data_IF_678702442749
#
_entry.id   IF_678702442749
#
_cell.length_a   1.000
_cell.length_b   1.000
_cell.length_c   1.000
_cell.angle_alpha   90.00
_cell.angle_beta   90.00
_cell.angle_gamma   90.00
#
_symmetry.space_group_name_H-M   'P 1'
#
loop_
_entity.id
_entity.type
_entity.pdbx_description
1 polymer ?
#
# COMPACT_ATOMS: atom_id res chain seq x y z
N UNK A 1 -13.09 14.26 -19.33
CA UNK A 1 -12.45 15.31 -18.22
C UNK A 1 -11.23 14.67 -17.46
N UNK A 2 -11.27 13.56 -16.85
CA UNK A 2 -10.18 12.91 -16.00
C UNK A 2 -8.96 12.75 -16.30
N UNK A 3 -8.56 12.12 -17.26
CA UNK A 3 -7.39 12.18 -17.76
C UNK A 3 -6.64 13.81 -18.11
N UNK A 4 -7.61 14.85 -18.38
CA UNK A 4 -6.91 16.18 -18.23
C UNK A 4 -6.43 16.76 -17.16
N UNK A 5 -7.47 16.21 -16.28
CA UNK A 5 -7.85 16.89 -14.46
C UNK A 5 -6.30 16.36 -13.92
N UNK A 6 -5.95 14.68 -14.41
CA UNK A 6 -5.27 14.31 -13.76
C UNK A 6 -3.78 14.74 -14.47
N UNK A 7 -3.85 15.17 -15.66
CA UNK A 7 -2.44 15.85 -16.01
C UNK A 7 -2.42 17.64 -15.14
N UNK A 8 -3.10 18.12 -14.91
CA UNK A 8 -3.44 19.15 -14.54
C UNK A 8 -2.96 19.31 -13.25
N UNK A 9 -3.43 18.33 -12.78
CA UNK A 9 -3.21 18.21 -11.34
C UNK A 9 -1.45 17.41 -11.22
N UNK A 10 -1.26 17.10 -11.56
CA UNK A 10 0.26 16.15 -11.79
C UNK A 10 1.54 17.77 -12.03
N UNK A 11 0.84 17.96 -13.06
CA UNK A 11 1.87 19.30 -13.37
C UNK A 11 1.47 20.43 -12.61
N UNK A 12 0.40 20.80 -12.01
CA UNK A 12 0.74 21.97 -11.00
C UNK A 12 0.93 21.03 -9.52
N UNK A 13 1.21 20.18 -9.12
CA UNK A 13 1.57 19.56 -8.06
C UNK A 13 3.06 19.77 -8.54
N UNK A 14 3.79 19.16 -9.59
CA UNK A 14 5.05 19.40 -9.42
C UNK A 14 5.60 20.62 -9.63
N UNK A 15 5.01 21.28 -10.23
CA UNK A 15 5.23 23.19 -9.97
C UNK A 15 5.54 23.33 -8.55
N UNK A 16 4.33 23.32 -7.96
CA UNK A 16 4.18 23.43 -6.60
C UNK A 16 5.28 23.14 -5.80
N UNK A 17 5.67 21.87 -5.82
CA UNK A 17 6.93 20.61 -5.44
C UNK A 17 8.14 21.65 -5.27
N UNK A 18 8.38 21.87 -7.14
CA UNK A 18 9.89 22.81 -7.77
C UNK A 18 9.91 23.88 -7.06
N UNK A 19 8.87 24.72 -6.09
CA UNK A 19 8.99 25.97 -5.53
C UNK A 19 9.27 26.07 -4.30
N UNK A 20 9.08 24.72 -3.46
CA UNK A 20 8.94 24.65 -2.11
C UNK A 20 9.49 23.14 -1.74
N UNK A 21 10.95 22.86 -2.28
CA UNK A 21 11.18 21.76 -1.52
C UNK A 21 11.53 21.19 -0.51
N UNK A 22 11.20 22.53 0.73
CA UNK A 22 11.42 21.47 2.26
C UNK A 22 9.67 20.65 2.52
N UNK A 23 8.54 20.48 1.67
CA UNK A 23 8.39 19.79 1.86
C UNK A 23 7.87 18.01 1.35
N UNK A 24 8.94 18.15 0.80
CA UNK A 24 9.99 16.84 0.44
C UNK A 24 9.38 15.57 1.31
N UNK A 25 8.81 14.03 1.19
CA UNK A 25 8.25 13.28 1.49
C UNK A 25 8.08 12.49 0.53
N UNK A 26 7.98 11.29 1.01
CA UNK A 26 8.13 10.10 0.41
C UNK A 26 6.62 9.70 -0.13
N UNK A 27 5.83 10.23 -0.07
CA UNK A 27 4.24 9.98 -0.61
C UNK A 27 4.45 11.18 -1.58
N UNK A 28 4.93 12.26 -1.97
CA UNK A 28 4.69 13.32 -2.76
C UNK A 28 5.06 12.00 -4.31
N UNK A 29 6.21 11.55 -4.35
CA UNK A 29 6.25 10.72 -5.97
C UNK A 29 5.25 10.05 -6.13
N UNK A 30 4.36 9.31 -4.88
CA UNK A 30 3.28 8.12 -5.61
C UNK A 30 2.24 8.57 -5.56
N UNK A 31 1.89 10.25 -4.68
CA UNK A 31 0.52 10.79 -5.88
C UNK A 31 1.41 11.18 -7.24
N UNK A 32 1.82 10.96 -6.97
CA UNK A 32 2.63 11.90 -9.03
C UNK A 32 2.28 10.68 -9.41
N UNK A 33 3.03 9.50 -9.46
CA UNK A 33 2.68 8.28 -9.75
C UNK A 33 1.30 7.87 -10.25
N UNK A 34 0.24 8.19 -8.81
CA UNK A 34 -1.38 7.55 -9.05
C UNK A 34 -1.91 8.74 -10.24
N UNK A 35 -1.39 9.87 -10.32
CA UNK A 35 -2.12 10.62 -11.64
C UNK A 35 -1.79 10.61 -12.63
N UNK A 36 -0.56 9.83 -13.21
CA UNK A 36 -0.11 9.27 -14.43
C UNK A 36 -0.95 8.13 -14.85
N UNK A 37 -1.26 6.87 -13.42
CA UNK A 37 -1.43 5.81 -13.74
C UNK A 37 -3.13 6.15 -14.04
N UNK A 38 -3.48 7.04 -13.10
CA UNK A 38 -4.61 7.45 -14.13
C UNK A 38 -4.91 7.77 -15.31
N UNK A 39 -4.39 8.14 -15.92
CA UNK A 39 -4.56 8.49 -17.71
C UNK A 39 -4.38 6.93 -18.26
N UNK A 40 -4.08 5.95 -17.78
CA UNK A 40 -4.09 5.11 -18.11
C UNK A 40 -5.51 4.05 -18.15
N UNK A 41 -5.79 4.33 -16.89
CA UNK A 41 -7.21 3.52 -16.41
C UNK A 41 -8.16 3.96 -17.42
N UNK A 42 -8.85 3.02 -17.77
CA UNK A 42 -10.44 3.18 -19.08
C UNK A 42 -11.27 3.92 -17.92
N UNK A 43 -12.28 4.33 -18.52
CA UNK A 43 -13.45 4.71 -18.16
C UNK A 43 -14.44 3.76 -17.93
N UNK A 44 -15.18 3.52 -17.35
CA UNK A 44 -16.09 2.96 -17.07
C UNK A 44 -16.63 2.49 -15.69
N UNK A 45 -15.92 2.34 -14.66
CA UNK A 45 -15.45 1.90 -13.03
C UNK A 45 -16.78 2.19 -12.26
N UNK A 46 -16.65 1.17 -11.46
CA UNK A 46 -18.32 0.70 -10.95
C UNK A 46 -18.61 1.64 -10.22
N UNK A 47 -17.66 2.34 -9.84
CA UNK A 47 -17.93 3.90 -9.00
C UNK A 47 -18.37 5.33 -9.48
N UNK A 48 -18.43 5.27 -10.98
CA UNK A 48 -18.47 6.69 -11.54
C UNK A 48 -19.88 6.52 -11.82
N UNK A 49 -20.46 7.85 -11.64
CA UNK A 49 -21.75 8.56 -11.51
C UNK A 49 -22.54 7.99 -12.55
N UNK A 50 -22.01 8.02 -14.09
CA UNK A 50 -22.40 8.30 -15.07
C UNK A 50 -22.61 7.15 -16.44
N UNK A 51 -21.58 5.89 -16.45
CA UNK A 51 -21.72 5.07 -17.02
C UNK A 51 -20.77 3.50 -15.87
N UNK A 52 -21.36 2.81 -15.63
CA UNK A 52 -20.80 1.37 -15.30
C UNK A 52 -21.03 0.82 -16.52
N UNK A 53 -19.90 0.29 -16.82
CA UNK A 53 -19.36 -0.90 -18.08
C UNK A 53 -19.43 -2.11 -17.00
N UNK A 54 -20.00 -3.22 -16.95
CA UNK A 54 -19.93 -4.52 -16.35
C UNK A 54 -18.45 -5.22 -16.81
N UNK A 55 -18.18 -4.81 -18.12
CA UNK A 55 -16.98 -5.76 -18.96
C UNK A 55 -15.28 -4.66 -18.32
N UNK A 56 -15.99 -3.89 -17.54
CA UNK A 56 -14.68 -2.96 -17.09
C UNK A 56 -13.62 -3.63 -15.99
N UNK A 57 -12.60 -3.50 -16.55
CA UNK A 57 -11.02 -4.13 -15.99
C UNK A 57 -9.92 -2.95 -15.44
N UNK A 58 -9.63 -2.92 -14.39
CA UNK A 58 -8.35 -2.50 -14.10
C UNK A 58 -7.44 -3.05 -15.52
N UNK A 59 -6.54 -2.13 -16.05
CA UNK A 59 -5.43 -2.76 -16.83
C UNK A 59 -4.41 -3.50 -15.88
N UNK A 60 -3.95 -4.77 -15.41
CA UNK A 60 -2.98 -5.46 -14.79
C UNK A 60 -1.46 -4.73 -14.73
N UNK A 61 -0.85 -4.13 -15.89
CA UNK A 61 0.09 -2.92 -15.75
C UNK A 61 0.11 -1.79 -14.80
N UNK A 62 -1.42 -1.40 -14.25
CA UNK A 62 -1.12 -0.32 -13.71
C UNK A 62 -0.95 -0.77 -12.45
N UNK A 63 -1.72 -1.60 -11.98
CA UNK A 63 -1.63 -2.30 -10.75
C UNK A 63 -0.27 -2.53 -10.35
N UNK A 64 0.39 -3.56 -11.96
CA UNK A 64 2.24 -4.30 -11.18
C UNK A 64 2.94 -2.76 -11.22
N UNK A 65 2.98 -1.70 -11.71
CA UNK A 65 3.56 -0.93 -11.45
C UNK A 65 3.57 -0.04 -10.35
N UNK A 66 2.42 -0.19 -10.29
CA UNK A 66 1.75 0.89 -8.44
C UNK A 66 2.89 -0.20 -7.18
N UNK A 67 2.16 -1.60 -7.59
CA UNK A 67 3.06 -2.29 -6.89
C UNK A 67 4.20 -2.43 -6.71
N UNK A 68 5.03 -2.97 -7.63
CA UNK A 68 6.30 -2.85 -7.98
C UNK A 68 7.27 -1.50 -7.25
N UNK A 69 6.94 -0.72 -7.74
CA UNK A 69 7.06 0.85 -7.49
C UNK A 69 7.18 1.16 -5.77
N UNK A 70 6.04 0.71 -5.39
CA UNK A 70 5.92 1.19 -3.77
C UNK A 70 6.48 -0.16 -3.04
N UNK A 71 7.08 -1.63 -3.73
CA UNK A 71 7.44 -2.44 -3.40
C UNK A 71 8.92 -2.43 -3.11
N UNK A 72 9.71 -1.60 -4.15
CA UNK A 72 11.05 -1.37 -3.84
C UNK A 72 11.21 -0.04 -3.11
N UNK A 73 10.34 0.94 -3.65
CA UNK A 73 10.56 2.23 -2.84
C UNK A 73 10.73 1.66 -1.00
N UNK A 74 9.51 0.89 -0.40
CA UNK A 74 9.84 0.61 0.87
C UNK A 74 10.66 -0.30 1.19
N UNK A 75 11.67 -0.95 0.55
CA UNK A 75 13.07 -1.66 0.99
C UNK A 75 13.58 -0.77 0.78
N UNK A 76 14.16 -0.03 -0.52
CA UNK A 76 15.09 0.83 -0.45
C UNK A 76 14.99 1.94 0.86
N UNK A 77 13.80 2.37 1.15
CA UNK A 77 13.45 3.39 2.41
C UNK A 77 14.23 2.93 3.59
N UNK A 78 13.81 0.97 4.26
CA UNK A 78 14.86 0.11 4.76
C UNK A 78 15.92 0.11 5.08
N UNK A 79 16.65 -0.10 3.85
CA UNK A 79 17.89 -0.08 3.39
C UNK A 79 18.55 1.64 3.81
N UNK A 80 18.08 2.39 3.35
CA UNK A 80 18.44 3.60 4.31
C UNK A 80 18.29 3.60 5.07
N UNK A 81 17.95 3.19 6.03
CA UNK A 81 17.50 3.18 7.69
C UNK A 81 18.95 2.53 8.46
N UNK A 82 19.01 1.56 8.23
CA UNK A 82 20.53 0.85 8.32
C UNK A 82 21.84 1.78 8.36
N UNK A 83 22.16 3.11 7.33
CA UNK A 83 23.06 4.01 7.80
C UNK A 83 22.87 4.88 9.10
N UNK A 84 21.87 4.72 9.70
CA UNK A 84 21.36 5.84 11.23
C UNK A 84 21.85 4.67 12.17
N UNK A 85 22.66 4.99 12.89
CA UNK A 85 22.68 4.18 14.72
C UNK A 85 21.39 4.21 14.74
N UNK A 86 20.15 4.73 14.87
CA UNK A 86 19.49 4.59 15.96
C UNK A 86 18.30 3.59 15.08
N UNK A 87 18.81 3.54 13.98
CA UNK A 87 17.36 2.21 13.65
C UNK A 87 18.26 1.14 14.11
N UNK A 88 19.66 0.35 14.39
CA UNK A 88 20.80 -0.20 14.57
C UNK A 88 20.13 -0.43 16.26
N UNK A 89 21.05 0.33 16.72
CA UNK A 89 20.87 0.37 18.10
C UNK A 89 19.10 0.32 18.74
N UNK A 90 17.91 -0.02 18.01
CA UNK A 90 17.10 0.37 18.13
C UNK A 90 16.14 1.68 18.79
N UNK A 91 16.68 2.64 19.33
CA UNK A 91 16.45 3.71 19.56
C UNK A 91 15.35 5.00 18.55
N UNK A 92 15.19 4.39 17.34
CA UNK A 92 15.05 4.82 16.41
C UNK A 92 13.38 5.54 16.65
N UNK A 93 12.59 4.62 17.06
CA UNK A 93 11.40 4.77 17.31
C UNK A 93 10.94 5.75 19.03
N UNK A 94 12.36 5.62 19.73
CA UNK A 94 11.96 6.67 21.01
C UNK A 94 12.28 8.35 20.77
N UNK A 95 13.10 8.56 19.73
CA UNK A 95 13.18 9.42 19.20
C UNK A 95 12.30 9.90 18.35
N UNK A 96 12.17 9.35 17.69
CA UNK A 96 10.35 9.78 16.95
C UNK A 96 9.03 9.90 17.85
N UNK A 97 9.01 9.57 18.66
CA UNK A 97 8.30 9.76 20.11
C UNK A 97 8.38 11.20 20.55
N UNK A 98 9.39 11.25 21.21
CA UNK A 98 10.25 12.65 21.39
C UNK A 98 10.58 13.48 20.97
N UNK A 99 10.28 13.31 19.94
CA UNK A 99 10.20 14.96 18.46
C UNK A 99 8.93 15.65 18.98
N UNK A 100 9.66 16.43 18.95
CA UNK A 100 8.28 18.27 18.32
C UNK A 100 7.21 17.52 17.40
N UNK A 101 7.29 16.88 16.24
CA UNK A 101 6.72 16.43 15.47
C UNK A 101 6.01 15.35 15.88
N UNK A 102 6.30 14.80 17.01
CA UNK A 102 5.44 13.62 17.47
C UNK A 102 3.85 14.49 18.34
N UNK A 103 2.74 13.73 17.60
CA UNK A 103 1.40 14.41 17.98
C UNK A 103 0.80 14.41 19.30
N UNK A 104 1.21 15.40 20.30
CA UNK A 104 0.90 15.21 21.71
C UNK A 104 -0.50 14.14 21.87
N UNK A 105 -0.73 13.19 22.73
CA UNK A 105 -1.77 11.99 22.48
C UNK A 105 -1.58 11.22 23.65
N UNK A 106 -3.10 10.22 23.66
CA UNK A 106 -2.68 9.25 24.55
C UNK A 106 -2.13 8.34 23.51
N UNK A 107 -1.87 7.98 22.47
CA UNK A 107 -1.28 7.09 21.53
C UNK A 107 0.65 7.07 22.06
N UNK A 108 0.86 8.70 21.75
CA UNK A 108 2.10 8.66 21.70
C UNK A 108 2.60 7.84 23.20
N UNK A 109 1.58 8.97 24.53
CA UNK A 109 1.84 8.67 25.90
C UNK A 109 2.27 7.23 26.48
N UNK A 110 0.97 6.81 25.54
CA UNK A 110 0.93 4.99 26.00
C UNK A 110 2.44 4.23 25.47
N UNK A 111 2.56 4.73 24.18
CA UNK A 111 4.20 4.25 23.65
C UNK A 111 5.58 4.91 24.52
N UNK A 112 5.24 5.81 24.91
CA UNK A 112 6.07 6.17 25.82
C UNK A 112 6.45 5.47 26.95
N UNK A 113 5.36 5.35 27.86
CA UNK A 113 4.94 4.34 28.78
C UNK A 113 5.62 2.61 28.75
N UNK A 114 5.77 2.50 27.68
CA UNK A 114 6.23 1.08 27.29
C UNK A 114 7.68 1.19 27.89
N UNK A 115 8.07 -0.33 28.21
CA UNK A 115 9.57 -0.72 28.55
C UNK A 115 10.02 -0.15 27.25
N UNK A 116 11.56 0.30 27.51
CA UNK A 116 12.58 0.28 26.09
C UNK A 116 12.70 -0.99 25.38
N UNK A 117 12.82 -1.93 25.59
CA UNK A 117 12.64 -3.10 25.22
C UNK A 117 11.51 -3.33 23.87
N UNK A 118 10.23 -3.02 24.57
CA UNK A 118 9.89 -3.16 23.83
C UNK A 118 9.79 -2.12 22.87
N UNK A 119 10.06 -1.26 22.69
CA UNK A 119 10.26 0.24 21.90
C UNK A 119 11.59 -0.12 20.90
N UNK A 120 12.40 -0.93 21.34
CA UNK A 120 13.53 -1.13 20.40
C UNK A 120 12.59 -2.63 19.39
N UNK A 121 12.05 -2.92 19.86
CA UNK A 121 11.26 -5.05 19.01
C UNK A 121 10.65 -3.50 18.20
N UNK A 122 9.61 -2.91 18.38
CA UNK A 122 9.02 -2.37 17.54
C UNK A 122 9.51 -1.55 16.39
N UNK A 123 11.28 -0.85 16.82
CA UNK A 123 11.63 -0.06 15.96
C UNK A 123 12.32 -1.73 14.66
N UNK A 124 12.51 -2.71 15.11
CA UNK A 124 13.17 -3.41 14.08
C UNK A 124 12.33 -4.01 13.64
N UNK A 125 10.89 -3.91 13.90
CA UNK A 125 10.12 -4.94 13.40
C UNK A 125 9.37 -4.09 12.29
N UNK A 126 9.49 -2.59 12.57
CA UNK A 126 9.70 -2.00 11.31
C UNK A 126 10.46 -1.66 10.68
N UNK A 127 11.67 -1.40 11.04
CA UNK A 127 13.10 -1.42 10.00
C UNK A 127 12.67 -2.98 9.35
N UNK A 128 12.32 -4.19 9.22
CA UNK A 128 12.64 -5.25 9.51
C UNK A 128 11.09 -5.31 8.09
N UNK A 129 10.12 -4.94 8.35
CA UNK A 129 9.02 -4.96 7.50
C UNK A 129 9.25 -3.68 6.26
N UNK A 130 9.77 -2.70 7.03
CA UNK A 130 10.50 -1.75 5.23
C UNK A 130 11.63 -2.76 4.44
N UNK A 131 12.10 -3.16 5.06
CA UNK A 131 13.51 -3.87 4.22
C UNK A 131 13.23 -4.91 3.71
N UNK A 132 12.10 -6.40 4.40
CA UNK A 132 11.83 -7.38 3.89
C UNK A 132 10.55 -6.77 2.58
N UNK A 133 9.95 -6.09 2.47
CA UNK A 133 8.88 -5.41 1.91
C UNK A 133 8.80 -6.22 0.78
N UNK A 134 9.65 -5.90 -0.30
CA UNK A 134 10.14 -6.12 -1.57
C UNK A 134 10.34 -7.94 -1.72
N UNK A 135 11.23 -8.88 -1.10
CA UNK A 135 11.17 -9.94 -1.03
C UNK A 135 10.08 -10.79 -0.48
N UNK A 136 9.00 -10.14 0.38
CA UNK A 136 7.80 -10.09 0.55
C UNK A 136 7.04 -10.41 -0.06
N UNK A 137 7.10 -9.75 -0.92
CA UNK A 137 6.15 -8.80 -2.05
C UNK A 137 6.21 -9.96 -3.19
N UNK A 138 6.65 -10.88 -3.18
CA UNK A 138 6.84 -11.90 -4.50
C UNK A 138 5.94 -13.12 -4.04
N UNK A 139 5.98 -13.87 -3.28
CA UNK A 139 4.92 -14.96 -2.97
C UNK A 139 3.69 -14.04 -2.43
N UNK A 140 2.34 -14.90 -3.09
CA UNK A 140 1.31 -14.50 -2.79
C UNK A 140 0.50 -14.42 -1.28
N UNK A 141 1.42 -15.53 -0.36
CA UNK A 141 0.87 -15.05 0.76
C UNK A 141 1.36 -14.28 1.56
N UNK A 142 2.74 -14.19 1.61
CA UNK A 142 3.90 -12.61 2.17
C UNK A 142 3.34 -11.68 1.55
N UNK A 143 2.42 -11.65 0.36
CA UNK A 143 1.65 -10.04 -0.07
C UNK A 143 0.86 -9.75 1.00
N UNK A 144 0.07 -10.22 1.26
CA UNK A 144 -0.79 -9.51 2.05
C UNK A 144 0.10 -9.51 3.68
N UNK A 145 0.53 -10.39 3.99
CA UNK A 145 1.33 -9.82 5.51
C UNK A 145 2.05 -8.31 5.46
N UNK A 146 3.23 -8.78 4.03
CA UNK A 146 3.83 -7.70 3.83
C UNK A 146 3.26 -6.25 3.77
N UNK A 147 2.19 -6.39 3.06
CA UNK A 147 1.05 -5.11 2.90
C UNK A 147 0.47 -4.43 4.59
N UNK A 148 0.08 -5.83 4.91
CA UNK A 148 -0.89 -5.35 6.15
C UNK A 148 0.51 -4.76 7.25
N UNK A 149 1.30 -5.04 7.50
CA UNK A 149 2.09 -4.52 8.45
C UNK A 149 2.42 -3.52 7.85
N UNK A 150 3.11 -2.88 6.55
CA UNK A 150 3.40 -1.39 6.50
C UNK A 150 1.86 -0.71 6.43
N UNK A 151 0.75 -0.85 5.79
CA UNK A 151 -0.38 -0.22 6.07
C UNK A 151 -0.75 -0.04 7.81
N UNK A 152 -0.11 -0.98 8.67
CA UNK A 152 -0.37 -0.76 10.22
C UNK A 152 1.15 0.51 10.21
N UNK A 153 2.04 0.60 10.27
CA UNK A 153 2.86 1.42 10.15
C UNK A 153 2.37 2.81 10.02
N UNK A 154 1.87 3.09 9.01
CA UNK A 154 1.40 3.94 8.18
C UNK A 154 0.00 4.90 8.90
N UNK A 155 -0.87 3.84 9.76
CA UNK A 155 -1.79 3.99 10.54
C UNK A 155 -1.53 4.61 11.63
N UNK A 156 0.03 3.77 12.70
CA UNK A 156 0.45 4.41 13.68
C UNK A 156 0.86 5.64 13.33
N UNK A 157 1.50 5.85 12.45
CA UNK A 157 1.85 6.97 11.70
C UNK A 157 1.16 8.18 11.83
N UNK A 158 0.06 7.74 11.36
CA UNK A 158 -1.43 8.87 11.88
C UNK A 158 -1.46 9.04 13.07
N UNK A 159 -1.74 8.43 13.96
CA UNK A 159 -1.87 8.59 15.38
C UNK A 159 -0.82 9.54 16.11
N UNK A 160 0.18 9.23 15.39
CA UNK A 160 1.36 8.99 16.82
C UNK A 160 2.35 10.55 16.13
N UNK A 161 2.62 10.88 14.69
CA UNK A 161 3.29 11.87 13.86
C UNK A 161 2.17 13.12 13.74
N UNK A 162 2.69 14.27 13.85
CA UNK A 162 2.02 15.50 13.23
C UNK A 162 2.26 15.60 11.61
N UNK A 163 2.12 14.42 10.71
CA UNK A 163 2.60 14.30 9.29
C UNK A 163 1.67 13.92 8.28
N UNK A 164 0.51 14.62 8.41
CA UNK A 164 -0.96 14.26 8.55
C UNK A 164 -0.67 14.00 6.61
N UNK A 165 -0.26 14.64 5.84
CA UNK A 165 -0.26 14.74 4.23
C UNK A 165 1.20 13.72 4.03
N UNK A 166 2.21 13.31 4.64
CA UNK A 166 3.22 12.25 4.21
C UNK A 166 2.05 10.68 4.41
N UNK A 167 1.62 10.99 5.27
CA UNK A 167 0.44 9.87 5.72
C UNK A 167 -0.35 9.11 4.93
N UNK A 168 -1.37 10.58 4.35
CA UNK A 168 -2.66 10.10 3.51
C UNK A 168 -2.26 9.45 1.70
N UNK A 169 -0.57 10.52 1.54
CA UNK A 169 -0.21 9.86 0.62
C UNK A 169 -0.06 9.15 -0.01
N UNK A 170 0.90 8.07 1.28
CA UNK A 170 1.35 6.58 1.67
C UNK A 170 0.10 5.61 1.60
N UNK A 171 -1.02 5.95 2.42
CA UNK A 171 -2.09 5.10 2.21
C UNK A 171 -2.83 5.13 1.26
N UNK A 172 -3.10 6.34 0.88
CA UNK A 172 -3.72 6.18 -0.88
C UNK A 172 -3.02 4.93 -1.73
N UNK A 173 -1.64 5.31 -1.90
CA UNK A 173 -0.96 4.08 -2.68
C UNK A 173 -1.18 2.48 -2.25
N UNK A 174 -1.91 2.09 -0.52
CA UNK A 174 -1.67 1.28 -0.14
C UNK A 174 -3.49 0.74 -0.36
N UNK A 175 -4.20 1.53 -0.94
CA UNK A 175 -5.38 1.79 -0.59
C UNK A 175 -5.64 1.31 -2.27
N UNK A 176 -5.04 2.16 -2.99
CA UNK A 176 -4.81 1.92 -4.75
C UNK A 176 -4.40 0.32 -4.84
N UNK A 177 -3.63 -0.17 -4.34
CA UNK A 177 -2.61 -1.88 -4.60
C UNK A 177 -3.30 -2.68 -3.55
N UNK A 178 -4.35 -2.61 -2.95
CA UNK A 178 -5.10 -3.40 -2.19
C UNK A 178 -6.08 -4.35 -3.19
N UNK A 179 -5.68 -5.54 -2.67
CA UNK A 179 -6.14 -6.90 -3.25
C UNK A 179 -7.16 -7.45 -2.36
N UNK A 180 -8.13 -8.39 -2.42
CA UNK A 180 -8.89 -9.17 -1.93
C UNK A 180 -8.42 -10.70 -1.96
N UNK A 181 -8.20 -10.89 -3.35
CA UNK A 181 -7.34 -12.23 -3.58
C UNK A 181 -6.30 -12.90 -2.68
N UNK A 182 -5.72 -11.68 -1.25
CA UNK A 182 -4.89 -12.59 -1.00
C UNK A 182 -5.84 -12.88 0.30
N UNK A 183 -6.76 -12.56 0.57
CA UNK A 183 -7.54 -13.04 1.96
C UNK A 183 -8.28 -14.37 1.85
N UNK A 184 -8.26 -14.40 0.09
CA UNK A 184 -8.64 -15.81 -0.05
C UNK A 184 -8.13 -16.93 -0.32
N UNK A 185 -6.45 -16.62 -0.55
CA UNK A 185 -5.77 -17.39 -0.53
C UNK A 185 -5.31 -18.05 1.31
N UNK A 186 -5.55 -17.10 1.92
CA UNK A 186 -5.33 -17.80 3.28
C UNK A 186 -6.26 -19.11 3.77
N UNK A 187 -7.44 -18.93 3.53
CA UNK A 187 -9.11 -19.18 3.93
C UNK A 187 -8.78 -20.69 3.51
N UNK A 188 -7.75 -21.50 2.50
CA UNK A 188 -7.47 -22.65 2.80
C UNK A 188 -8.25 -23.55 2.08
N UNK A 189 -9.59 -23.03 1.84
CA UNK A 189 -11.06 -23.81 1.77
C UNK A 189 -11.47 -23.23 0.41
N UNK A 190 -10.87 -23.44 -1.31
CA UNK A 190 -11.18 -24.31 -2.14
C UNK A 190 -11.15 -25.81 -2.32
N UNK A 191 -11.85 -26.70 -1.58
CA UNK A 191 -11.97 -27.86 -2.53
C UNK A 191 -12.33 -27.35 -3.75
N UNK A 192 -11.53 -27.72 -4.73
CA UNK A 192 -11.73 -28.23 -6.28
C UNK A 192 -13.73 -28.81 -5.90
N UNK A 193 -14.01 -27.33 -6.74
CA UNK A 193 -15.34 -27.37 -5.94
C UNK A 193 -16.21 -26.34 -6.51
N UNK A 194 -16.25 -25.58 -6.99
CA UNK A 194 -17.47 -24.53 -7.96
C UNK A 194 -17.44 -23.09 -7.74
N UNK A 195 -16.55 -22.64 -7.43
CA UNK A 195 -17.06 -20.93 -7.66
C UNK A 195 -17.51 -20.80 -9.05
N UNK A 196 -18.53 -20.92 -8.88
CA UNK A 196 -19.97 -20.27 -10.25
C UNK A 196 -19.53 -18.77 -10.19
N UNK A 197 -18.35 -18.31 -11.13
CA UNK A 197 -18.53 -17.50 -11.82
C UNK A 197 -20.13 -17.18 -12.45
N UNK A 198 -21.00 -16.52 -11.68
CA UNK A 198 -22.50 -16.29 -12.58
C UNK A 198 -21.82 -15.04 -14.00
N UNK A 199 -21.34 -15.79 -14.60
CA UNK A 199 -22.01 -15.32 -16.07
C UNK A 199 -23.27 -15.51 -16.31
N UNK A 200 -23.85 -14.63 -16.13
CA UNK A 200 -25.41 -14.61 -16.69
C UNK A 200 -25.55 -13.67 -18.40
N UNK A 201 -24.68 -14.12 -19.37
CA UNK A 201 -25.10 -14.61 -20.77
C UNK A 201 -25.15 -15.30 -21.13
N UNK A 202 -26.14 -16.26 -21.85
CA UNK A 202 -26.70 -17.70 -22.77
C UNK A 202 -25.23 -17.55 -23.72
N UNK A 203 -24.40 -18.75 -23.76
CA UNK A 203 -23.72 -19.24 -24.82
C UNK A 203 -23.07 -20.48 -24.76
N UNK A 204 -23.49 -21.71 -25.02
CA UNK A 204 -23.06 -22.96 -24.47
C UNK A 204 -22.16 -23.48 -25.37
N UNK A 205 -21.05 -23.94 -24.52
CA UNK A 205 -20.50 -24.61 -24.88
C UNK A 205 -19.46 -25.66 -23.85
N UNK A 206 -19.40 -27.04 -23.37
CA UNK A 206 -18.99 -27.38 -22.42
C UNK A 206 -17.65 -28.32 -22.91
N UNK A 207 -16.74 -28.65 -21.67
CA UNK A 207 -15.39 -29.53 -21.72
C UNK A 207 -15.61 -30.22 -20.16
N UNK A 208 -15.79 -31.50 -20.56
CA UNK A 208 -15.83 -31.86 -19.20
C UNK A 208 -14.78 -32.73 -18.44
N UNK A 209 -13.86 -32.79 -17.65
CA UNK A 209 -13.08 -33.59 -17.33
C UNK A 209 -13.88 -34.24 -15.89
N UNK A 210 -14.46 -35.19 -16.36
CA UNK A 210 -14.62 -36.58 -15.05
C UNK A 210 -13.34 -37.24 -15.19
N UNK A 211 -13.24 -37.15 -13.58
CA UNK A 211 -12.11 -37.98 -12.71
C UNK A 211 -12.96 -38.88 -12.09
N UNK A 212 -13.58 -39.96 -12.50
CA UNK A 212 -13.50 -41.22 -11.37
C UNK A 212 -12.44 -41.86 -11.36
N UNK A 213 -11.68 -41.96 -9.72
CA UNK A 213 -11.43 -43.12 -9.84
C UNK A 213 -11.67 -43.79 -8.37
N UNK A 214 -11.66 -44.60 -8.46
CA UNK A 214 -12.35 -45.71 -6.73
C UNK A 214 -11.40 -44.94 -5.61
#
# INVERSE_FOLDING_TARGET
>A
FRRIVAVLLWYGWACLFNRNNLINNPSIPYIGLLLLLTLLVPTGESLTRKCTNRQWQLPSMVYWTAWMLMAAGYSFSGWMKLYSPSWIDGSALFHILSNPLARPGCARDFLLALPTSWLRFLTWGALAAELLFFPLSISQRSRMIAWCALASINFAILFVVNFADLTFGMLMIHFFTYDLAWFSALRGTFKRGVLLYLDRQGSKTFAVLKANAQ
#
